data_IF_772978659245
#
_entry.id   IF_772978659245
#
_cell.length_a   1.000
_cell.length_b   1.000
_cell.length_c   1.000
_cell.angle_alpha   90.00
_cell.angle_beta   90.00
_cell.angle_gamma   90.00
#
_symmetry.space_group_name_H-M   'P 1'
#
loop_
_entity.id
_entity.type
_entity.pdbx_description
1 polymer ?
#
# COMPACT_ATOMS: atom_id res chain seq x y z
N UNK A 1 2.64 14.51 18.84
CA UNK A 1 2.19 13.22 17.79
C UNK A 1 1.50 12.43 18.38
N UNK A 2 0.71 11.81 17.68
CA UNK A 2 -0.59 10.70 18.21
C UNK A 2 0.63 9.87 17.76
N UNK A 3 0.97 8.88 18.95
CA UNK A 3 1.17 7.77 18.58
C UNK A 3 0.07 6.62 18.23
N UNK A 4 -0.27 6.57 16.94
CA UNK A 4 -1.67 5.58 16.64
C UNK A 4 -1.37 5.61 15.18
N UNK A 5 -1.98 4.60 14.15
CA UNK A 5 -2.28 4.47 12.83
C UNK A 5 -2.59 5.53 12.28
N UNK A 6 -1.66 6.34 11.32
CA UNK A 6 -2.00 7.61 10.45
C UNK A 6 -3.38 7.25 9.24
N UNK A 7 -3.98 5.71 9.75
CA UNK A 7 -5.13 5.43 9.12
C UNK A 7 -6.35 5.44 9.88
N UNK A 8 -6.68 7.15 9.15
CA UNK A 8 -8.22 7.05 9.85
C UNK A 8 -8.93 6.69 8.03
N UNK A 9 -10.38 6.29 9.07
CA UNK A 9 -11.52 5.74 8.14
C UNK A 9 -12.49 5.59 9.42
N UNK A 10 -13.78 5.96 8.31
CA UNK A 10 -15.17 6.67 9.16
C UNK A 10 -15.54 5.53 8.46
N UNK A 11 -16.19 4.43 9.45
CA UNK A 11 -17.27 3.90 9.22
C UNK A 11 -18.83 3.91 9.14
N UNK A 12 -19.39 3.74 8.14
CA UNK A 12 -20.83 4.09 8.12
C UNK A 12 -21.93 2.41 8.54
N UNK A 13 -22.25 2.59 9.80
CA UNK A 13 -22.85 1.23 10.15
C UNK A 13 -23.72 0.23 9.15
N UNK A 14 -23.63 -0.91 9.10
CA UNK A 14 -24.63 -1.44 8.15
C UNK A 14 -26.05 -0.97 8.45
N UNK A 15 -26.82 -1.71 6.99
CA UNK A 15 -27.98 -2.55 6.44
C UNK A 15 -27.64 -3.29 5.22
N UNK A 16 -27.67 -4.76 5.15
CA UNK A 16 -27.13 -6.05 4.10
C UNK A 16 -27.52 -5.52 2.88
N UNK A 17 -28.69 -4.83 2.41
CA UNK A 17 -28.80 -4.14 1.25
C UNK A 17 -28.19 -2.98 0.94
N UNK A 18 -27.52 -2.70 1.51
CA UNK A 18 -26.36 -0.77 0.81
C UNK A 18 -25.10 -1.73 0.89
N UNK A 19 -24.96 -0.49 -0.49
CA UNK A 19 -23.32 -0.23 -0.42
C UNK A 19 -22.59 -0.35 0.47
N UNK A 20 -21.68 -1.03 1.00
CA UNK A 20 -20.37 -0.52 2.18
C UNK A 20 -19.69 0.37 1.56
N UNK A 21 -19.36 1.09 2.30
CA UNK A 21 -17.40 2.18 1.54
C UNK A 21 -16.70 2.53 2.80
N UNK A 22 -15.61 2.57 2.52
CA UNK A 22 -14.69 2.92 3.69
C UNK A 22 -13.61 3.88 2.50
N UNK A 23 -13.00 4.58 3.28
CA UNK A 23 -11.90 5.41 2.42
C UNK A 23 -10.80 5.39 3.91
N UNK A 24 -9.16 5.06 3.12
CA UNK A 24 -8.18 4.72 3.74
C UNK A 24 -7.13 5.69 3.13
N UNK A 25 -6.43 5.95 4.04
CA UNK A 25 -5.21 7.20 3.29
C UNK A 25 -3.75 6.16 3.93
N UNK A 26 -2.72 6.11 3.22
CA UNK A 26 -1.83 5.51 3.29
C UNK A 26 -0.48 6.44 2.85
N UNK A 27 0.49 6.96 3.73
CA UNK A 27 1.74 7.85 3.50
C UNK A 27 2.49 7.39 2.15
N UNK A 28 3.51 7.98 1.93
CA UNK A 28 4.57 7.40 0.97
C UNK A 28 5.48 6.82 2.19
N UNK A 29 6.77 6.21 1.45
CA UNK A 29 7.97 6.14 2.47
C UNK A 29 8.91 5.84 1.77
N UNK A 30 10.66 5.85 2.79
CA UNK A 30 11.29 5.45 2.19
C UNK A 30 12.17 3.98 2.91
N UNK A 31 12.60 3.37 1.93
CA UNK A 31 13.62 1.85 2.83
C UNK A 31 14.72 2.47 2.46
N UNK A 32 15.62 1.54 3.02
CA UNK A 32 16.93 0.73 2.88
C UNK A 32 17.59 1.96 4.24
N UNK A 33 17.49 3.34 4.01
CA UNK A 33 18.15 3.94 5.68
C UNK A 33 19.24 3.58 5.81
N UNK A 34 20.05 3.91 4.83
CA UNK A 34 21.68 3.49 5.21
C UNK A 34 21.96 1.71 5.06
N UNK A 35 22.50 1.53 6.18
CA UNK A 35 23.03 -0.15 5.86
C UNK A 35 21.79 -0.96 6.54
N UNK A 36 20.27 -0.29 6.20
CA UNK A 36 19.60 -1.44 6.77
C UNK A 36 18.79 -1.40 5.27
N UNK A 37 19.34 -2.65 4.47
CA UNK A 37 18.49 -2.68 3.06
C UNK A 37 17.84 -3.83 3.59
N UNK A 38 16.48 -3.42 2.92
CA UNK A 38 15.75 -4.50 2.94
C UNK A 38 14.97 -4.49 4.67
N UNK A 39 14.90 -4.12 4.95
CA UNK A 39 15.00 -4.29 6.97
C UNK A 39 13.92 -2.59 7.54
N UNK A 40 14.93 -1.60 7.48
CA UNK A 40 14.40 -0.16 7.94
C UNK A 40 13.52 0.14 6.79
N UNK A 41 12.70 0.66 7.00
CA UNK A 41 11.76 1.63 6.17
C UNK A 41 11.06 3.09 7.40
N UNK A 42 10.83 4.05 6.88
CA UNK A 42 10.25 4.97 7.39
C UNK A 42 8.93 5.39 6.38
N UNK A 43 7.92 6.16 6.98
CA UNK A 43 6.80 6.83 6.51
C UNK A 43 7.46 8.56 6.55
N UNK A 44 6.83 8.68 5.37
CA UNK A 44 6.83 10.63 5.07
C UNK A 44 5.58 10.85 4.94
N UNK A 45 5.69 11.92 5.79
CA UNK A 45 4.43 13.04 5.63
C UNK A 45 3.88 13.90 4.93
N UNK A 46 3.59 13.85 3.71
CA UNK A 46 2.95 15.22 2.78
C UNK A 46 2.67 14.79 1.45
N UNK A 47 2.81 13.42 1.55
CA UNK A 47 2.44 12.56 -0.23
C UNK A 47 1.82 11.48 0.73
N UNK A 48 0.67 11.47 0.02
CA UNK A 48 -0.23 10.12 0.55
C UNK A 48 -1.15 9.39 -0.69
N UNK A 49 -1.66 8.64 -0.68
CA UNK A 49 -2.93 7.65 -1.64
C UNK A 49 -4.00 7.73 -0.50
N UNK A 50 -5.05 8.18 -1.39
CA UNK A 50 -6.27 8.02 -1.34
C UNK A 50 -7.00 6.90 -1.48
N UNK A 51 -7.29 6.29 -0.69
CA UNK A 51 -8.07 5.13 -1.31
C UNK A 51 -9.63 4.77 -1.09
N UNK A 52 -10.13 4.66 -2.16
CA UNK A 52 -11.68 4.28 -1.53
C UNK A 52 -12.81 3.02 -2.16
N UNK A 53 -13.00 2.43 -1.25
CA UNK A 53 -13.17 0.96 -1.55
C UNK A 53 -14.81 1.05 -1.10
N UNK A 54 -15.45 0.64 -2.22
CA UNK A 54 -16.94 0.07 -1.75
C UNK A 54 -16.83 -1.18 -2.18
N UNK A 55 -17.86 -1.67 -1.59
CA UNK A 55 -18.81 -3.04 -1.85
C UNK A 55 -19.78 -3.67 -1.58
N UNK A 56 -20.44 -4.18 -2.77
CA UNK A 56 -22.04 -4.72 -2.44
C UNK A 56 -21.86 -5.89 -2.76
N UNK A 57 -23.54 -6.71 -2.59
CA UNK A 57 -23.58 -8.15 -2.77
C UNK A 57 -23.97 -8.01 -4.22
N UNK A 58 -22.79 -9.02 -5.16
CA UNK A 58 -22.10 -8.81 -6.61
C UNK A 58 -21.95 -10.67 -6.80
N UNK A 59 -21.61 -10.34 -7.98
CA UNK A 59 -20.87 -11.77 -8.83
C UNK A 59 -18.91 -11.92 -8.37
N UNK A 60 -18.34 -11.13 -7.32
CA UNK A 60 -17.26 -11.27 -7.00
C UNK A 60 -16.48 -10.42 -8.37
N UNK A 61 -16.64 -9.22 -8.60
CA UNK A 61 -16.69 -8.80 -9.65
C UNK A 61 -15.52 -7.09 -8.89
N UNK A 62 -13.80 -7.38 -9.40
CA UNK A 62 -13.02 -6.33 -8.80
C UNK A 62 -12.73 -5.39 -10.22
N UNK A 63 -12.97 -4.74 -9.46
CA UNK A 63 -13.23 -2.84 -10.59
C UNK A 63 -11.78 -1.82 -10.17
N UNK A 64 -10.76 -1.32 -10.42
CA UNK A 64 -10.31 -0.17 -10.06
C UNK A 64 -10.07 1.02 -11.09
N UNK A 65 -10.03 2.06 -10.36
CA UNK A 65 -10.02 2.75 -11.12
C UNK A 65 -9.05 3.76 -10.12
N UNK A 66 -8.13 4.65 -11.37
CA UNK A 66 -7.19 5.79 -11.04
C UNK A 66 -7.47 6.78 -10.98
N UNK A 67 -7.06 7.94 -10.61
CA UNK A 67 -6.57 9.82 -10.96
C UNK A 67 -5.55 9.93 -10.40
N UNK A 68 -4.80 11.26 -10.50
CA UNK A 68 -3.65 11.63 -10.06
C UNK A 68 -2.54 11.32 -10.64
N UNK A 69 -1.92 11.11 -10.18
CA UNK A 69 -0.42 10.28 -11.22
C UNK A 69 -0.69 9.29 -12.02
N UNK A 70 -0.03 9.04 -12.83
CA UNK A 70 -0.44 8.02 -14.07
C UNK A 70 -0.06 6.79 -13.36
N UNK A 71 -0.51 5.54 -13.26
CA UNK A 71 -0.95 4.09 -12.77
C UNK A 71 -1.82 3.67 -13.36
N UNK A 72 -1.80 2.20 -13.96
CA UNK A 72 -2.48 1.70 -14.92
C UNK A 72 -3.82 1.36 -13.85
N UNK A 73 -5.60 1.55 -14.46
CA UNK A 73 -6.82 1.13 -14.12
C UNK A 73 -7.00 -0.36 -14.17
N UNK A 74 -7.78 -1.08 -13.73
CA UNK A 74 -7.97 -2.73 -13.86
C UNK A 74 -7.02 -3.27 -13.43
N UNK A 75 -7.05 -4.31 -14.25
CA UNK A 75 -6.20 -5.86 -13.68
C UNK A 75 -4.82 -5.64 -13.73
N UNK A 76 -4.17 -4.62 -14.44
CA UNK A 76 -2.53 -4.16 -14.12
C UNK A 76 -2.59 -3.23 -13.20
N UNK A 77 -3.29 -2.85 -12.17
CA UNK A 77 -3.18 -1.87 -10.97
C UNK A 77 -2.42 -3.14 -10.07
N UNK A 78 -1.67 -2.46 -8.88
CA UNK A 78 -1.33 -3.37 -7.84
C UNK A 78 -2.52 -3.62 -6.29
N UNK A 79 -3.20 -2.68 -6.79
CA UNK A 79 -4.90 -2.98 -5.75
C UNK A 79 -5.83 -4.37 -6.25
N UNK A 80 -5.32 -4.46 -7.95
CA UNK A 80 -6.69 -5.91 -7.93
C UNK A 80 -5.51 -6.97 -7.44
N UNK A 81 -4.72 -6.99 -7.57
CA UNK A 81 -3.91 -8.28 -6.81
C UNK A 81 -4.32 -8.32 -5.57
N UNK A 82 -3.89 -7.16 -4.54
CA UNK A 82 -3.99 -7.65 -3.43
C UNK A 82 -5.74 -7.56 -2.81
N UNK A 83 -6.54 -7.27 -3.64
CA UNK A 83 -7.82 -7.63 -3.41
C UNK A 83 -8.13 -8.89 -3.82
N UNK A 84 -7.96 -9.40 -4.81
CA UNK A 84 -7.94 -10.27 -5.70
C UNK A 84 -7.20 -11.41 -4.50
N UNK A 85 -6.07 -11.64 -3.82
CA UNK A 85 -5.94 -12.37 -2.61
C UNK A 85 -6.33 -12.09 -1.50
N UNK A 86 -6.70 -11.16 -1.21
CA UNK A 86 -7.71 -11.11 -0.04
C UNK A 86 -9.16 -11.63 -0.52
N UNK A 87 -10.12 -11.45 -1.21
CA UNK A 87 -10.97 -12.44 -1.67
C UNK A 87 -11.22 -13.75 -1.78
N UNK A 88 -9.99 -14.51 -2.28
CA UNK A 88 -9.42 -15.65 -2.56
C UNK A 88 -8.99 -16.37 -1.36
N UNK A 89 -8.14 -15.50 0.03
CA UNK A 89 -8.04 -15.87 1.25
C UNK A 89 -9.07 -15.95 1.79
N UNK A 90 -9.88 -15.35 2.26
CA UNK A 90 -11.11 -15.22 3.04
C UNK A 90 -12.45 -15.32 2.09
N UNK A 91 -12.38 -15.94 0.71
CA UNK A 91 -13.38 -16.73 0.57
C UNK A 91 -15.00 -16.07 0.18
N UNK A 92 -14.52 -14.64 0.01
CA UNK A 92 -15.02 -13.43 -0.69
C UNK A 92 -15.31 -14.09 -1.93
N UNK A 93 -17.11 -14.20 -2.45
CA UNK A 93 -17.42 -14.82 -3.54
C UNK A 93 -18.41 -13.67 -3.95
N UNK A 94 -19.60 -13.23 -3.06
CA UNK A 94 -20.36 -12.85 -2.96
C UNK A 94 -20.77 -11.40 -3.49
N UNK A 95 -19.63 -10.75 -3.24
CA UNK A 95 -19.74 -9.29 -3.33
C UNK A 95 -18.42 -8.48 -4.58
N UNK A 96 -19.17 -7.81 -5.26
CA UNK A 96 -18.34 -6.70 -6.30
C UNK A 96 -17.88 -5.34 -5.55
N UNK A 97 -16.70 -5.34 -5.83
CA UNK A 97 -15.78 -4.43 -5.08
C UNK A 97 -15.24 -3.87 -6.12
N UNK A 98 -15.59 -2.41 -5.70
CA UNK A 98 -14.88 -1.22 -6.53
C UNK A 98 -13.61 -0.45 -5.71
N UNK A 99 -12.33 -0.36 -6.57
CA UNK A 99 -11.19 1.01 -5.61
C UNK A 99 -11.13 1.74 -6.74
N UNK A 100 -11.40 2.89 -5.99
CA UNK A 100 -11.45 4.14 -6.67
C UNK A 100 -9.48 4.50 -5.95
N UNK A 101 -8.83 5.28 -6.79
CA UNK A 101 -7.43 5.26 -6.06
C UNK A 101 -7.25 7.02 -6.57
N UNK A 102 -7.07 7.86 -5.80
CA UNK A 102 -6.56 8.94 -5.74
C UNK A 102 -4.86 9.11 -5.13
N UNK A 103 -4.43 8.92 -6.40
CA UNK A 103 -2.53 8.61 -6.44
C UNK A 103 -1.85 9.56 -6.13
N UNK A 104 -1.19 10.34 -4.68
CA UNK A 104 -0.87 11.41 -4.43
C UNK A 104 0.88 11.01 -4.19
N UNK A 105 1.04 9.83 -4.06
CA UNK A 105 2.82 9.36 -4.01
C UNK A 105 3.25 9.51 -5.78
N UNK A 106 4.34 9.62 -6.00
CA UNK A 106 4.37 9.82 -7.17
C UNK A 106 5.18 8.45 -7.38
N UNK A 107 5.04 7.72 -8.58
CA UNK A 107 5.33 6.09 -9.16
C UNK A 107 7.12 7.00 -9.40
N UNK A 108 7.35 5.41 -9.53
CA UNK A 108 9.08 5.15 -9.73
C UNK A 108 10.33 6.63 -9.03
N UNK A 109 9.80 7.02 -7.83
CA UNK A 109 10.94 8.32 -7.13
C UNK A 109 11.03 6.91 -6.08
N UNK A 110 11.15 6.21 -5.34
CA UNK A 110 11.83 5.08 -4.69
C UNK A 110 10.74 5.84 -3.29
N UNK A 111 9.65 5.99 -3.60
CA UNK A 111 9.30 6.71 -2.20
C UNK A 111 8.04 5.99 -2.03
N UNK A 112 7.98 4.40 -2.11
CA UNK A 112 6.71 3.93 -2.05
C UNK A 112 5.71 3.75 -2.59
N UNK A 113 5.62 4.55 -3.84
CA UNK A 113 4.09 4.41 -4.10
C UNK A 113 3.85 3.59 -4.88
N UNK A 114 3.65 2.58 -4.88
CA UNK A 114 3.18 1.13 -5.10
C UNK A 114 3.06 0.33 -3.56
N UNK A 115 3.73 0.39 -2.79
CA UNK A 115 3.63 0.33 -1.20
C UNK A 115 2.19 0.91 -0.64
N UNK A 116 2.28 2.47 -0.80
CA UNK A 116 1.38 3.61 0.03
C UNK A 116 -0.35 2.69 -0.77
N UNK A 117 -0.29 2.50 -2.20
CA UNK A 117 -1.75 1.91 -2.37
C UNK A 117 -1.55 0.96 -2.08
N UNK A 118 -1.15 -0.40 -1.83
CA UNK A 118 -1.53 -2.19 -1.52
C UNK A 118 -1.47 -2.05 0.21
N UNK A 119 -1.04 -0.85 1.18
CA UNK A 119 -1.18 -0.99 2.54
C UNK A 119 -2.63 -0.20 2.39
N UNK A 120 -2.79 0.88 1.76
CA UNK A 120 -4.49 1.09 1.89
C UNK A 120 -5.80 0.58 1.37
N UNK A 121 -5.41 -0.29 0.48
CA UNK A 121 -6.24 -1.50 -0.02
C UNK A 121 -6.53 -2.51 0.87
N UNK A 122 -5.20 -2.97 1.38
CA UNK A 122 -4.82 -4.12 2.76
C UNK A 122 -5.76 -4.05 3.39
N UNK A 123 -5.12 -2.59 4.22
CA UNK A 123 -6.24 -2.40 5.33
C UNK A 123 -7.33 -2.09 5.35
N UNK A 124 -7.80 -1.28 4.18
CA UNK A 124 -9.58 -0.87 3.64
C UNK A 124 -10.12 -1.84 3.39
N UNK A 125 -9.67 -3.02 3.23
CA UNK A 125 -10.71 -4.43 2.41
C UNK A 125 -10.44 -5.55 4.42
N UNK A 126 -9.28 -5.30 5.12
CA UNK A 126 -9.91 -5.41 6.80
C UNK A 126 -10.83 -4.94 7.50
N UNK A 127 -11.01 -3.13 7.35
CA UNK A 127 -12.09 -2.98 7.61
C UNK A 127 -13.43 -3.46 7.17
N UNK A 128 -13.64 -2.98 5.87
CA UNK A 128 -14.57 -3.06 5.15
C UNK A 128 -15.25 -4.47 5.63
N UNK A 129 -14.73 -5.45 5.15
CA UNK A 129 -15.16 -6.73 5.23
C UNK A 129 -15.28 -7.26 7.27
N UNK A 130 -14.89 -6.50 7.69
CA UNK A 130 -14.56 -7.07 9.73
C UNK A 130 -13.66 -7.73 9.41
N UNK A 131 -12.79 -8.79 8.81
CA UNK A 131 -11.59 -9.14 8.96
C UNK A 131 -10.27 -8.37 9.74
N UNK A 132 -10.33 -8.99 11.05
CA UNK A 132 -9.38 -8.64 11.74
C UNK A 132 -7.97 -10.02 10.95
N UNK A 133 -6.68 -9.02 11.04
CA UNK A 133 -5.24 -8.91 10.76
C UNK A 133 -4.33 -8.47 11.38
N UNK A 134 -3.83 -9.41 11.93
CA UNK A 134 -2.26 -8.33 12.36
C UNK A 134 -1.41 -7.96 11.95
N UNK A 135 -0.52 -7.45 12.33
CA UNK A 135 0.21 -6.60 11.45
C UNK A 135 1.23 -7.49 10.32
N UNK A 136 1.69 -8.64 10.79
CA UNK A 136 2.55 -9.68 9.42
C UNK A 136 1.47 -9.75 8.61
N UNK A 137 0.11 -10.01 8.87
CA UNK A 137 -0.82 -10.61 8.27
C UNK A 137 -1.24 -9.62 6.99
N UNK A 138 -1.33 -7.85 7.69
CA UNK A 138 -1.39 -6.56 6.75
C UNK A 138 -0.11 -6.89 5.69
N UNK A 139 1.09 -7.00 6.62
CA UNK A 139 2.34 -6.45 5.66
C UNK A 139 2.18 -7.61 4.33
N UNK A 140 1.94 -8.89 4.90
CA UNK A 140 1.83 -9.74 3.70
C UNK A 140 1.33 -9.88 2.78
N UNK A 141 -0.11 -9.44 3.15
CA UNK A 141 -1.29 -9.33 2.14
C UNK A 141 -0.92 -7.79 1.37
N UNK A 142 -0.42 -6.26 1.65
CA UNK A 142 0.10 -5.96 1.07
C UNK A 142 1.47 -5.90 0.19
N UNK A 143 2.56 -6.86 0.56
CA UNK A 143 3.46 -7.23 -0.44
C UNK A 143 3.05 -8.20 -1.82
N UNK A 144 1.94 -8.58 -1.68
CA UNK A 144 1.07 -9.39 -2.61
C UNK A 144 1.23 -8.04 -4.14
N UNK A 145 0.83 -6.86 -3.56
CA UNK A 145 1.11 -5.41 -4.71
C UNK A 145 2.28 -5.41 -5.22
N UNK A 146 3.49 -5.45 -4.42
CA UNK A 146 5.13 -5.02 -4.27
C UNK A 146 5.76 -6.51 -5.27
N UNK A 147 5.26 -7.54 -5.00
CA UNK A 147 5.78 -8.92 -5.66
C UNK A 147 4.88 -8.52 -7.57
N UNK A 148 4.10 -7.75 -7.32
CA UNK A 148 3.37 -7.76 -8.55
C UNK A 148 3.98 -6.96 -9.75
N UNK A 149 4.28 -5.71 -8.84
CA UNK A 149 5.20 -4.10 -9.36
C UNK A 149 6.39 -4.56 -9.86
N UNK A 150 7.49 -5.42 -8.78
CA UNK A 150 8.60 -5.82 -9.03
C UNK A 150 9.06 -7.38 -8.70
N UNK A 151 8.23 -7.99 -9.18
CA UNK A 151 8.61 -9.28 -9.43
C UNK A 151 8.97 -9.83 -8.05
N UNK A 152 9.52 -9.25 -6.67
CA UNK A 152 9.30 -9.74 -4.86
C UNK A 152 8.62 -9.13 -4.74
N UNK A 153 8.63 -9.99 -3.16
CA UNK A 153 7.73 -9.01 -2.13
C UNK A 153 9.11 -8.42 -1.09
N UNK A 154 8.73 -6.57 -1.18
CA UNK A 154 9.45 -6.13 -0.32
C UNK A 154 8.41 -5.87 0.82
N UNK A 155 8.45 -6.04 1.88
CA UNK A 155 7.93 -5.67 3.04
C UNK A 155 7.63 -4.34 3.75
N UNK A 156 9.50 -3.68 3.48
CA UNK A 156 10.15 -2.67 3.82
C UNK A 156 8.49 -1.51 3.73
N UNK A 157 8.63 -0.84 2.72
CA UNK A 157 7.65 0.23 2.10
C UNK A 157 6.38 -0.01 2.89
N UNK A 158 6.07 -1.31 2.71
CA UNK A 158 4.50 -1.63 2.89
C UNK A 158 4.34 -1.56 4.76
N UNK A 159 5.44 -1.86 4.85
CA UNK A 159 5.20 -1.99 6.80
C UNK A 159 5.12 -0.48 7.09
N UNK A 160 6.04 0.46 6.77
CA UNK A 160 6.02 1.98 6.79
C UNK A 160 4.99 2.32 6.52
N UNK A 161 4.72 2.12 5.03
CA UNK A 161 3.12 2.84 4.70
C UNK A 161 2.06 2.45 5.88
N UNK A 162 2.00 1.36 6.41
CA UNK A 162 0.87 0.77 7.48
C UNK A 162 0.98 1.50 8.46
N UNK A 163 2.17 1.50 9.16
CA UNK A 163 2.24 1.68 10.54
C UNK A 163 3.18 3.09 11.05
N UNK A 164 3.46 3.84 9.84
CA UNK A 164 3.57 5.34 10.17
C UNK A 164 5.09 5.03 10.63
N UNK A 165 5.92 5.98 11.17
CA UNK A 165 7.44 6.37 11.64
C UNK A 165 8.77 5.19 11.15
N UNK A 166 9.08 4.99 12.08
CA UNK A 166 10.17 4.13 11.12
C UNK A 166 10.07 2.67 12.08
N UNK A 167 10.48 1.84 10.82
CA UNK A 167 9.71 0.66 10.73
C UNK A 167 11.19 -0.76 10.69
N UNK A 168 11.18 -1.21 11.29
CA UNK A 168 12.29 -3.00 10.71
C UNK A 168 11.34 -3.56 10.91
N UNK A 169 11.17 -4.56 9.57
CA UNK A 169 10.43 -5.64 8.99
C UNK A 169 11.89 -6.55 8.68
N UNK A 170 11.02 -7.80 9.28
CA UNK A 170 12.07 -8.86 8.82
C UNK A 170 11.23 -9.43 7.08
N UNK A 171 12.26 -9.13 6.06
CA UNK A 171 12.37 -9.11 4.77
C UNK A 171 11.88 -10.87 4.49
N UNK A 172 11.98 -10.95 5.19
CA UNK A 172 11.69 -13.14 4.85
C UNK A 172 10.28 -13.40 5.31
N UNK A 173 9.70 -13.26 6.59
CA UNK A 173 8.92 -13.72 7.00
C UNK A 173 7.51 -11.73 6.95
N UNK A 174 7.87 -10.70 6.91
CA UNK A 174 7.13 -10.14 6.88
C UNK A 174 6.93 -9.62 8.80
N UNK A 175 7.67 -10.14 9.26
CA UNK A 175 7.59 -9.59 11.20
C UNK A 175 7.62 -8.01 11.00
N UNK A 176 6.89 -7.47 11.71
CA UNK A 176 7.05 -6.06 11.88
C UNK A 176 7.77 -5.68 13.39
N UNK A 177 8.54 -5.51 13.54
CA UNK A 177 9.40 -4.84 14.69
C UNK A 177 9.41 -3.24 14.79
N UNK A 178 8.77 -2.84 16.18
CA UNK A 178 8.30 -1.08 16.00
C UNK A 178 8.62 -0.65 17.45
N UNK A 179 9.27 -0.08 17.70
CA UNK A 179 10.03 0.04 19.37
C UNK A 179 10.56 1.59 19.29
N UNK A 180 10.44 2.26 17.96
CA UNK A 180 11.07 3.58 17.63
C UNK A 180 9.76 4.79 18.28
N UNK A 181 10.27 5.46 19.19
CA UNK A 181 9.61 6.48 19.54
C UNK A 181 9.56 7.70 18.25
N UNK A 182 8.26 8.36 18.02
CA UNK A 182 7.94 9.08 17.44
C UNK A 182 8.58 10.68 17.24
N UNK A 183 10.45 10.27 16.25
CA UNK A 183 10.97 11.22 16.13
C UNK A 183 10.72 11.90 14.82
N UNK A 184 10.51 13.19 15.36
CA UNK A 184 10.53 14.09 13.80
C UNK A 184 11.79 14.80 12.87
N UNK A 185 12.06 14.25 12.32
CA UNK A 185 13.04 14.28 11.48
C UNK A 185 12.58 15.44 10.21
N UNK A 186 13.20 16.14 9.57
CA UNK A 186 13.33 16.90 8.63
C UNK A 186 13.70 16.03 7.44
N UNK A 187 12.67 15.76 6.10
CA UNK A 187 13.46 14.93 5.20
C UNK A 187 13.64 15.84 4.02
N UNK A 188 14.74 15.75 3.19
CA UNK A 188 14.50 16.87 1.40
C UNK A 188 14.30 15.34 0.77
N UNK A 189 13.78 15.63 -0.21
CA UNK A 189 13.58 14.34 -1.50
C UNK A 189 14.36 15.09 -2.63
N UNK A 190 14.90 14.85 -2.90
CA UNK A 190 15.93 15.39 -4.34
C UNK A 190 15.57 14.08 -5.43
N UNK A 191 14.61 14.14 -6.64
CA UNK A 191 14.70 13.17 -7.05
C UNK A 191 15.28 13.89 -8.48
N UNK A 192 15.84 13.09 -9.11
CA UNK A 192 16.79 13.94 -10.68
C UNK A 192 15.99 13.40 -11.27
N UNK A 193 15.30 14.76 -12.59
CA UNK A 193 14.74 14.39 -13.60
C UNK A 193 15.47 13.71 -14.81
N UNK A 194 15.17 12.36 -14.44
CA UNK A 194 16.04 11.36 -16.02
C UNK A 194 14.93 10.81 -16.49
N UNK A 195 14.83 10.83 -18.21
CA UNK A 195 14.50 10.59 -18.90
C UNK A 195 14.72 8.74 -19.23
N UNK A 196 13.90 7.73 -18.60
CA UNK A 196 14.22 6.18 -18.71
C UNK A 196 13.71 6.18 -20.39
N UNK A 197 14.58 6.08 -20.87
CA UNK A 197 13.88 5.06 -22.54
C UNK A 197 13.40 3.69 -21.69
N UNK A 198 12.25 3.51 -22.98
CA UNK A 198 11.28 2.06 -23.07
C UNK A 198 12.22 0.88 -22.10
N UNK A 199 13.40 1.02 -22.55
CA UNK A 199 13.98 -0.69 -22.74
C UNK A 199 14.44 -0.82 -21.54
N UNK A 200 14.87 -0.20 -20.43
CA UNK A 200 15.64 -0.46 -19.59
C UNK A 200 14.57 -0.39 -17.87
N UNK A 201 14.74 -1.59 -17.21
CA UNK A 201 14.50 -1.10 -15.66
C UNK A 201 14.63 -0.71 -15.05
N UNK A 202 14.17 0.50 -13.99
CA UNK A 202 14.97 1.82 -13.17
C UNK A 202 15.69 0.69 -12.53
N UNK A 203 15.61 -0.19 -11.74
CA UNK A 203 17.08 -0.95 -11.03
C UNK A 203 18.33 -0.79 -11.89
N UNK A 204 17.99 -1.87 -12.93
CA UNK A 204 19.39 -2.05 -13.97
C UNK A 204 19.80 -0.69 -14.41
N UNK A 205 19.39 0.17 -14.38
CA UNK A 205 19.71 1.50 -14.78
C UNK A 205 20.30 1.61 -13.35
N UNK A 206 19.75 1.86 -12.90
CA UNK A 206 20.44 2.29 -11.26
C UNK A 206 21.67 1.79 -10.84
N UNK A 207 21.60 0.33 -11.16
CA UNK A 207 22.89 -0.57 -10.71
C UNK A 207 24.16 -0.78 -11.88
N UNK A 208 23.76 -0.41 -13.16
CA UNK A 208 24.21 -0.29 -14.03
C UNK A 208 24.61 -1.39 -15.12
N UNK A 209 23.74 -2.34 -14.26
CA UNK A 209 23.65 -3.86 -14.95
C UNK A 209 22.56 -4.12 -15.75
#
# INVERSE_FOLDING_TARGET
MRLGPILGGERVPNVIDKEQKITTRSPSSIANIGPGFDVISMAIEGLQDTVIISARKGDGLIKVSSRGFNVPSGPGNVAYHVASEFCRKYGIRNSDIHIEIIKGVPPALGLGSSAATSAAVAYGLSLLFDIKLNRKELVMLAGIGEKYASGSAHYDNVAASLFGGFVIVDAETGEVYQKIPSITVPVAIVSPLVNYSSEHRKTEYATGI
#
